data_IF_047980552093
#
_entry.id   IF_047980552093
#
_cell.length_a   1.000
_cell.length_b   1.000
_cell.length_c   1.000
_cell.angle_alpha   90.00
_cell.angle_beta   90.00
_cell.angle_gamma   90.00
#
_symmetry.space_group_name_H-M   'P 1'
#
loop_
_entity.id
_entity.type
_entity.pdbx_description
1 polymer ?
#
# COMPACT_ATOMS: atom_id res chain seq x y z
N UNK A 1 3.70 -25.49 -0.73
CA UNK A 1 3.17 -24.06 -1.18
C UNK A 1 3.09 -23.10 0.78
N UNK A 2 3.22 -24.09 1.67
CA UNK A 2 2.92 -23.21 2.71
C UNK A 2 4.44 -22.25 3.55
N UNK A 3 5.94 -22.72 3.27
CA UNK A 3 6.65 -21.88 3.17
C UNK A 3 6.64 -20.85 2.90
N UNK A 4 6.26 -20.87 1.14
CA UNK A 4 6.40 -19.50 0.26
C UNK A 4 5.51 -18.27 0.79
N UNK A 5 4.13 -18.96 2.02
CA UNK A 5 3.75 -18.27 2.63
C UNK A 5 3.63 -17.65 3.79
N UNK A 6 4.40 -18.88 4.70
CA UNK A 6 5.07 -18.36 5.84
C UNK A 6 6.42 -17.01 5.26
N UNK A 7 6.79 -17.43 4.68
CA UNK A 7 8.05 -16.04 4.16
C UNK A 7 7.05 -14.98 3.66
N UNK A 8 6.14 -15.14 2.90
CA UNK A 8 5.28 -13.75 2.34
C UNK A 8 4.83 -13.00 3.56
N UNK A 9 4.61 -13.63 4.66
CA UNK A 9 3.43 -12.89 6.12
C UNK A 9 4.81 -12.74 6.41
N UNK A 10 5.93 -13.19 6.67
CA UNK A 10 6.63 -12.60 7.58
C UNK A 10 7.64 -10.80 6.60
N UNK A 11 7.74 -11.49 5.87
CA UNK A 11 8.01 -10.33 5.18
C UNK A 11 6.99 -9.28 5.20
N UNK A 12 6.03 -9.00 5.27
CA UNK A 12 5.16 -7.82 5.58
C UNK A 12 5.39 -7.81 6.78
N UNK A 13 5.67 -8.62 7.87
CA UNK A 13 5.96 -7.91 9.17
C UNK A 13 7.53 -7.10 9.04
N UNK A 14 8.43 -6.88 8.41
CA UNK A 14 9.84 -6.11 7.86
C UNK A 14 9.78 -4.79 7.69
N UNK A 15 10.34 -4.16 8.71
CA UNK A 15 10.87 -3.01 8.19
C UNK A 15 10.79 -2.13 7.05
N UNK A 16 11.52 -2.96 6.69
CA UNK A 16 10.71 -3.06 4.68
C UNK A 16 10.07 -3.01 4.27
N UNK A 17 9.04 -4.05 4.29
CA UNK A 17 7.84 -3.84 3.97
C UNK A 17 7.41 -2.07 4.22
N UNK A 18 7.54 -1.89 5.70
CA UNK A 18 6.55 -0.81 6.07
C UNK A 18 7.35 0.80 5.49
N UNK A 19 8.77 0.58 5.25
CA UNK A 19 9.26 1.56 4.59
C UNK A 19 8.74 2.02 3.41
N UNK A 20 8.95 0.50 2.42
CA UNK A 20 8.04 0.67 1.12
C UNK A 20 6.68 1.38 1.06
N UNK A 21 5.56 0.90 2.10
CA UNK A 21 4.71 1.61 2.25
C UNK A 21 4.33 2.64 2.24
N UNK A 22 5.32 3.18 3.37
CA UNK A 22 5.32 4.88 3.77
C UNK A 22 6.06 5.56 2.49
N UNK A 23 7.07 5.29 1.85
CA UNK A 23 7.70 5.38 0.21
C UNK A 23 6.39 6.12 -0.41
N UNK A 24 5.66 4.92 -1.01
CA UNK A 24 4.53 4.44 -1.94
C UNK A 24 3.29 5.26 -1.51
N UNK A 25 2.87 5.55 -0.10
CA UNK A 25 1.96 6.77 -0.33
C UNK A 25 2.62 8.01 -0.32
N UNK A 26 3.52 8.74 0.67
CA UNK A 26 4.29 9.73 0.39
C UNK A 26 4.68 10.11 -0.99
N UNK A 27 4.88 9.17 -2.03
CA UNK A 27 5.11 9.42 -3.48
C UNK A 27 3.89 9.92 -4.11
N UNK A 28 2.31 9.11 -3.72
CA UNK A 28 1.34 9.40 -4.47
C UNK A 28 0.62 10.74 -3.88
N UNK A 29 0.68 10.53 -2.50
CA UNK A 29 0.49 12.53 -2.13
C UNK A 29 1.35 13.06 -2.80
N UNK A 30 2.53 13.20 -2.82
CA UNK A 30 3.02 14.30 -3.58
C UNK A 30 2.33 14.45 -5.21
N UNK A 31 2.75 13.21 -5.65
CA UNK A 31 2.28 13.56 -7.72
C UNK A 31 1.12 13.71 -7.70
N UNK A 32 -0.10 13.19 -6.61
CA UNK A 32 -1.66 13.55 -7.15
C UNK A 32 -2.40 14.14 -5.67
N UNK A 33 -1.86 14.37 -4.79
CA UNK A 33 -2.74 15.26 -3.92
C UNK A 33 -3.59 14.26 -3.69
N UNK A 34 -5.12 15.25 -3.41
CA UNK A 34 -6.18 14.57 -3.45
C UNK A 34 -6.67 13.74 -4.08
N UNK A 35 -5.81 13.46 -5.29
CA UNK A 35 -6.57 11.84 -5.76
C UNK A 35 -5.55 10.76 -5.58
N UNK A 36 -4.42 11.10 -4.64
CA UNK A 36 -3.93 10.12 -4.27
C UNK A 36 -4.53 8.48 -3.98
N UNK A 37 -5.77 8.64 -3.42
CA UNK A 37 -6.44 7.56 -3.33
C UNK A 37 -6.99 6.56 -4.67
N UNK A 38 -6.91 7.25 -5.31
CA UNK A 38 -7.35 6.58 -6.47
C UNK A 38 -6.43 6.37 -7.59
N UNK A 39 -4.92 7.13 -7.72
CA UNK A 39 -3.83 6.47 -8.05
C UNK A 39 -3.43 5.39 -7.54
N UNK A 40 -3.59 5.06 -6.42
CA UNK A 40 -3.09 4.20 -5.19
C UNK A 40 -3.58 3.07 -5.75
N UNK A 41 -5.07 3.22 -5.60
CA UNK A 41 -6.52 2.33 -6.22
C UNK A 41 -5.81 1.55 -7.57
N UNK A 42 -5.75 2.31 -8.64
CA UNK A 42 -5.02 2.12 -9.96
C UNK A 42 -3.95 1.26 -9.88
N UNK A 43 -3.13 1.53 -9.30
CA UNK A 43 -1.94 1.01 -9.18
C UNK A 43 -2.20 -0.76 -8.25
N UNK A 44 -2.47 -0.46 -7.41
CA UNK A 44 -3.24 -1.85 -6.28
C UNK A 44 -4.06 -2.85 -7.36
N UNK A 45 -4.71 -2.66 -8.44
CA UNK A 45 -5.31 -3.28 -9.37
C UNK A 45 -4.81 -3.98 -10.46
N UNK A 46 -3.11 -3.23 -10.99
CA UNK A 46 -2.90 -3.52 -12.01
C UNK A 46 -2.19 -5.68 -11.90
N UNK A 47 -2.43 -5.94 -13.02
CA UNK A 47 -2.11 -7.60 -13.16
C UNK A 47 -0.83 -7.42 -13.13
N UNK A 48 0.25 -7.13 -14.16
CA UNK A 48 1.82 -7.55 -13.75
C UNK A 48 2.31 -6.71 -13.03
N UNK A 49 2.34 -6.22 -11.72
CA UNK A 49 2.62 -6.04 -10.73
C UNK A 49 3.38 -7.15 -10.21
N UNK A 50 4.64 -7.21 -9.75
CA UNK A 50 5.60 -8.21 -8.65
C UNK A 50 4.56 -8.12 -7.48
N UNK A 51 4.70 -9.46 -6.88
CA UNK A 51 3.87 -9.93 -5.54
C UNK A 51 3.94 -8.82 -4.78
N UNK A 52 5.24 -8.59 -4.37
CA UNK A 52 5.55 -7.69 -3.37
C UNK A 52 5.16 -6.24 -3.28
N UNK A 53 5.14 -5.66 -4.63
CA UNK A 53 4.23 -4.16 -4.78
C UNK A 53 3.11 -3.83 -4.95
N UNK A 54 2.62 -5.25 -5.35
CA UNK A 54 0.70 -5.46 -4.97
C UNK A 54 0.90 -5.42 -3.89
N UNK A 55 1.48 -5.63 -2.56
CA UNK A 55 0.75 -5.90 -1.44
C UNK A 55 1.23 -4.57 -0.37
N UNK A 56 2.36 -3.96 -1.12
CA UNK A 56 2.64 -2.69 -0.92
C UNK A 56 1.27 -1.50 -1.22
N UNK A 57 1.26 -1.42 -1.94
CA UNK A 57 -0.22 -0.58 -2.71
C UNK A 57 -1.36 -1.44 -2.44
N UNK A 58 -1.54 -2.33 -2.04
CA UNK A 58 -2.93 -2.80 -1.20
C UNK A 58 -2.60 -2.11 0.61
N UNK A 59 -1.40 -2.42 0.88
CA UNK A 59 -1.48 -1.99 2.32
C UNK A 59 -1.46 -0.48 2.74
N UNK A 60 -0.64 0.61 1.48
CA UNK A 60 -0.88 1.91 1.18
C UNK A 60 -2.32 2.40 0.58
N UNK A 61 -2.96 1.67 0.20
CA UNK A 61 -4.66 2.14 -0.32
C UNK A 61 -5.54 1.73 1.32
N UNK A 62 -5.00 0.78 2.12
CA UNK A 62 -5.73 0.97 3.57
C UNK A 62 -5.50 1.54 4.28
N UNK A 63 -4.05 2.43 4.29
CA UNK A 63 -4.16 3.53 5.35
C UNK A 63 -4.42 4.89 4.94
N UNK A 64 -4.27 4.91 3.50
CA UNK A 64 -4.98 6.26 2.86
C UNK A 64 -6.14 6.55 3.26
N UNK A 65 -7.45 5.10 2.90
CA UNK A 65 -8.46 5.15 3.46
C UNK A 65 -8.85 5.34 5.07
N UNK A 66 -8.06 4.43 5.56
CA UNK A 66 -8.16 4.90 7.29
C UNK A 66 -8.11 6.47 7.27
N UNK A 67 -7.25 7.07 7.20
CA UNK A 67 -6.70 8.10 7.45
C UNK A 67 -8.00 9.26 7.08
N UNK A 68 -8.36 9.00 5.74
CA UNK A 68 -9.34 9.92 5.05
C UNK A 68 -10.92 9.54 5.95
N UNK A 69 -11.00 8.43 6.49
CA UNK A 69 -12.25 8.07 7.20
C UNK A 69 -12.14 8.74 8.56
N UNK A 70 -11.02 8.48 8.97
CA UNK A 70 -10.40 9.14 10.18
C UNK A 70 -10.89 10.41 10.23
N UNK A 71 -10.81 11.22 9.02
CA UNK A 71 -10.59 12.91 9.24
C UNK A 71 -12.55 12.99 9.02
N UNK A 72 -13.10 12.13 8.40
CA UNK A 72 -14.63 12.27 7.62
C UNK A 72 -15.45 12.40 8.94
N UNK A 73 -14.65 11.56 10.55
CA UNK A 73 -15.28 11.79 11.48
C UNK A 73 -14.81 12.72 12.77
N UNK A 74 -14.43 13.71 12.38
CA UNK A 74 -13.84 15.04 13.07
C UNK A 74 -15.78 16.21 12.19
#
# INVERSE_FOLDING_TARGET
MLLRWLRRRRWRQTPAFEEDVVLAIAEMRQLHGEAALDHARRKARRRNQRTRRKWVWREAVRRIEAEAGADANL
#
